data_IF_068600014348
#
_entry.id   IF_068600014348
#
_cell.length_a   1.000
_cell.length_b   1.000
_cell.length_c   1.000
_cell.angle_alpha   90.00
_cell.angle_beta   90.00
_cell.angle_gamma   90.00
#
_symmetry.space_group_name_H-M   'P 1'
#
loop_
_entity.id
_entity.type
_entity.pdbx_description
1 polymer ?
#
# COMPACT_ATOMS: atom_id res chain seq x y z
N UNK A 1 -9.11 12.06 12.73
CA UNK A 1 -7.75 12.27 12.38
C UNK A 1 -7.10 11.21 11.76
N UNK A 2 -7.03 11.09 10.29
CA UNK A 2 -6.17 10.81 10.09
C UNK A 2 -4.95 10.41 10.53
N UNK A 3 -4.35 8.81 10.88
CA UNK A 3 -3.16 8.58 12.04
C UNK A 3 -1.80 8.61 11.39
N UNK A 4 -1.45 8.90 10.46
CA UNK A 4 -0.31 9.74 9.65
C UNK A 4 -0.04 11.01 9.06
N UNK A 5 -1.17 11.45 8.98
CA UNK A 5 -1.08 12.60 8.46
C UNK A 5 -1.49 12.68 6.78
N UNK A 6 -1.86 11.30 6.67
CA UNK A 6 -2.25 10.64 5.04
C UNK A 6 -3.47 11.31 4.83
N UNK A 7 -3.62 12.16 4.06
CA UNK A 7 -5.16 12.41 3.66
C UNK A 7 -5.71 11.33 2.22
N UNK A 8 -6.76 11.11 2.59
CA UNK A 8 -7.51 9.58 1.28
C UNK A 8 -8.75 10.35 1.03
N UNK A 9 -9.09 11.51 1.09
CA UNK A 9 -10.03 12.21 0.70
C UNK A 9 -9.88 12.67 -1.00
N UNK A 10 -11.39 12.41 -1.67
CA UNK A 10 -10.92 12.38 -3.07
C UNK A 10 -10.35 13.34 -3.93
N UNK A 11 -9.84 12.91 -4.68
CA UNK A 11 -8.77 13.32 -5.43
C UNK A 11 -7.23 14.18 -5.15
N UNK A 12 -6.80 13.82 -3.95
CA UNK A 12 -5.53 13.71 -3.56
C UNK A 12 -5.00 12.67 -2.73
N UNK A 13 -5.32 11.68 -2.99
CA UNK A 13 -5.15 10.11 -2.44
C UNK A 13 -4.10 9.28 -3.56
N UNK A 14 -4.47 9.92 -4.61
CA UNK A 14 -2.96 9.18 -5.51
C UNK A 14 -1.91 9.85 -5.34
N UNK A 15 -1.51 10.96 -5.60
CA UNK A 15 -0.50 11.72 -5.06
C UNK A 15 0.21 11.79 -3.35
N UNK A 16 -1.02 11.47 -2.66
CA UNK A 16 -0.30 10.76 -1.07
C UNK A 16 -0.17 9.56 -0.97
N UNK A 17 -0.26 8.75 -2.23
CA UNK A 17 0.56 6.79 -1.85
C UNK A 17 1.54 6.78 -2.91
N UNK A 18 1.35 7.13 -3.94
CA UNK A 18 2.28 6.67 -5.56
C UNK A 18 3.57 7.49 -5.66
N UNK A 19 4.34 6.44 -5.36
CA UNK A 19 6.18 7.29 -5.69
C UNK A 19 5.90 7.63 -4.38
N UNK A 20 5.10 7.77 -3.16
CA UNK A 20 5.89 8.07 -1.91
C UNK A 20 6.86 7.71 -1.32
N UNK A 21 7.49 7.89 -0.53
CA UNK A 21 8.40 6.31 0.51
C UNK A 21 7.61 6.77 1.86
N UNK A 22 7.71 5.27 2.38
CA UNK A 22 6.37 4.53 3.28
C UNK A 22 7.45 5.23 4.90
N UNK A 23 6.34 5.84 5.34
CA UNK A 23 7.07 6.39 6.94
C UNK A 23 7.49 5.64 7.70
N UNK A 24 6.64 4.18 7.89
CA UNK A 24 6.96 3.29 8.71
C UNK A 24 8.13 2.49 8.46
N UNK A 25 8.70 2.44 6.83
CA UNK A 25 9.88 1.94 6.14
C UNK A 25 10.29 2.52 4.78
N UNK A 26 11.19 3.67 5.34
CA UNK A 26 11.59 4.76 4.37
C UNK A 26 12.41 4.20 2.80
N UNK A 27 12.30 2.96 3.31
CA UNK A 27 13.37 2.54 2.24
C UNK A 27 12.85 1.69 1.23
N UNK A 28 11.49 1.43 1.45
CA UNK A 28 10.49 0.87 0.17
C UNK A 28 8.88 2.73 0.19
N UNK A 29 8.50 2.04 -0.79
CA UNK A 29 6.96 3.28 -1.23
C UNK A 29 6.26 2.36 -0.55
N UNK A 30 5.22 3.46 -0.30
CA UNK A 30 3.47 3.23 -0.21
C UNK A 30 2.80 2.85 -1.15
N UNK A 31 2.91 2.77 -2.20
CA UNK A 31 2.97 2.07 -3.59
C UNK A 31 4.30 2.28 -4.59
N UNK A 32 4.85 1.66 -5.31
CA UNK A 32 6.13 1.63 -6.26
C UNK A 32 5.19 1.22 -7.38
N UNK A 33 4.93 1.87 -8.50
CA UNK A 33 4.10 2.42 -9.79
C UNK A 33 5.20 0.77 -10.51
N UNK A 34 4.56 0.11 -11.12
CA UNK A 34 5.18 -1.07 -11.46
C UNK A 34 5.69 -2.46 -10.80
N UNK A 35 5.49 -2.46 -9.67
CA UNK A 35 6.33 -2.74 -8.46
C UNK A 35 5.49 -3.28 -7.25
N UNK A 36 4.65 -4.18 -7.46
CA UNK A 36 4.28 -4.60 -6.18
C UNK A 36 4.57 -5.37 -5.31
N UNK A 37 5.80 -6.05 -5.42
CA UNK A 37 6.69 -6.10 -4.28
C UNK A 37 7.62 -5.05 -3.66
N UNK A 38 7.57 -4.36 -4.11
CA UNK A 38 8.33 -2.79 -3.28
C UNK A 38 7.42 -2.03 -2.88
N UNK A 39 5.74 -2.35 -2.60
CA UNK A 39 4.81 -1.16 -2.44
C UNK A 39 4.44 -1.81 -1.15
N UNK A 40 4.80 -0.87 -0.24
CA UNK A 40 4.24 -1.18 0.99
C UNK A 40 3.18 -1.20 2.19
N UNK A 41 2.13 -1.16 1.10
CA UNK A 41 0.73 -1.00 1.57
C UNK A 41 0.36 -2.31 0.95
N UNK A 42 0.54 -2.80 0.08
CA UNK A 42 0.38 -4.54 -0.03
C UNK A 42 0.97 -5.52 0.25
N UNK A 43 2.32 -4.75 1.78
CA UNK A 43 2.52 -5.66 2.22
C UNK A 43 1.79 -5.74 3.15
N UNK A 44 1.24 -4.88 3.79
CA UNK A 44 0.23 -4.52 5.08
C UNK A 44 -1.06 -5.38 5.05
N UNK A 45 -1.13 -5.13 3.65
CA UNK A 45 -2.41 -5.98 3.70
C UNK A 45 -2.59 -7.27 2.77
N UNK A 46 -1.75 -7.91 2.67
CA UNK A 46 -1.48 -9.22 2.05
C UNK A 46 -0.59 -9.20 2.86
N UNK A 47 0.87 -9.39 2.02
CA UNK A 47 2.06 -10.30 2.63
C UNK A 47 3.34 -9.78 2.29
N UNK A 48 4.13 -9.58 2.95
CA UNK A 48 5.47 -8.91 2.87
C UNK A 48 6.39 -9.97 1.74
N UNK A 49 7.00 -9.59 1.66
CA UNK A 49 8.23 -10.24 0.56
C UNK A 49 8.76 -11.09 1.63
N UNK A 50 9.68 -12.35 0.88
CA UNK A 50 10.21 -13.40 1.99
C UNK A 50 11.44 -12.51 2.46
N UNK A 51 12.14 -12.55 4.13
CA UNK A 51 12.95 -12.10 4.75
C UNK A 51 12.61 -10.61 4.98
N UNK A 52 11.84 -10.11 4.91
CA UNK A 52 10.99 -8.42 4.84
C UNK A 52 9.66 -9.18 6.03
N UNK A 53 9.70 -7.75 6.78
CA UNK A 53 8.23 -7.47 7.86
C UNK A 53 7.74 -6.67 7.58
N UNK A 54 6.43 -6.68 8.22
CA UNK A 54 5.16 -4.88 8.44
C UNK A 54 5.98 -4.37 9.54
N UNK A 55 6.02 -3.23 9.90
CA UNK A 55 5.70 -2.48 11.06
C UNK A 55 4.50 -2.71 11.87
N UNK A 56 3.98 -2.81 12.54
CA UNK A 56 2.61 -3.19 13.71
C UNK A 56 2.02 -4.50 13.22
N UNK A 57 0.59 -3.84 12.92
CA UNK A 57 -0.22 -5.23 12.83
C UNK A 57 -0.55 -5.13 11.13
N UNK A 58 -0.68 -6.29 10.77
CA UNK A 58 -1.85 -6.05 9.20
C UNK A 58 -2.80 -5.31 8.81
N UNK A 59 -3.10 -5.03 8.19
CA UNK A 59 -4.43 -3.82 7.72
C UNK A 59 -5.56 -4.69 7.06
N UNK A 60 -6.57 -4.29 7.23
CA UNK A 60 -7.41 -3.50 8.18
C UNK A 60 -6.87 -4.15 9.41
N UNK A 61 -6.72 -3.08 10.45
CA UNK A 61 -6.35 -2.87 11.72
C UNK A 61 -7.61 -3.05 12.70
N UNK A 62 -8.79 -2.76 12.21
CA UNK A 62 -9.93 -2.70 12.71
C UNK A 62 -11.12 -3.00 11.61
N UNK A 63 -11.73 -4.50 11.39
CA UNK A 63 -12.63 -4.97 9.80
C UNK A 63 -11.75 -6.19 10.17
N UNK A 64 -12.06 -7.05 8.76
CA UNK A 64 -12.11 -8.44 8.30
C UNK A 64 -10.48 -7.73 7.10
N UNK A 65 -9.42 -9.16 7.24
CA UNK A 65 -8.42 -9.08 6.60
C UNK A 65 -8.96 -8.50 4.85
N UNK A 66 -8.80 -7.67 3.82
CA UNK A 66 -8.96 -8.18 2.60
C UNK A 66 -8.77 -9.29 1.99
N UNK A 67 -9.47 -9.32 1.05
CA UNK A 67 -9.41 -11.20 0.35
C UNK A 67 -8.57 -11.35 -0.29
N UNK A 68 -8.44 -12.11 -1.13
CA UNK A 68 -7.37 -12.50 -1.88
C UNK A 68 -7.36 -11.85 -2.93
N UNK A 69 -8.62 -11.49 -3.35
CA UNK A 69 -8.95 -11.06 -4.90
C UNK A 69 -8.73 -9.86 -5.10
N UNK A 70 -9.34 -8.96 -3.98
CA UNK A 70 -9.24 -7.68 -3.58
C UNK A 70 -7.68 -7.15 -3.86
N UNK A 71 -6.81 -7.81 -2.95
CA UNK A 71 -5.02 -7.78 -3.01
C UNK A 71 -4.85 -7.88 -4.24
N UNK A 72 -4.94 -8.92 -4.77
CA UNK A 72 -4.78 -9.08 -5.90
C UNK A 72 -5.42 -7.99 -7.34
N UNK A 73 -6.38 -7.16 -7.26
CA UNK A 73 -7.21 -6.33 -8.07
C UNK A 73 -5.75 -5.23 -7.34
N UNK A 74 -5.50 -4.76 -6.06
CA UNK A 74 -4.90 -3.76 -6.30
C UNK A 74 -3.13 -3.59 -6.76
N UNK A 75 -3.04 -5.27 -6.61
CA UNK A 75 -1.25 -5.80 -7.17
C UNK A 75 -1.41 -5.12 -8.37
N UNK A 76 -2.68 -5.88 -9.51
CA UNK A 76 -2.87 -5.86 -10.81
C UNK A 76 -2.56 -4.36 -11.52
N UNK A 77 -3.27 -3.51 -10.26
CA UNK A 77 -3.35 -1.49 -10.84
C UNK A 77 -1.63 -1.46 -10.25
N UNK A 78 -1.17 -1.59 -9.38
CA UNK A 78 -0.02 -2.07 -9.31
C UNK A 78 0.98 -1.70 -10.05
N UNK A 79 1.06 -3.14 -10.51
CA UNK A 79 1.72 -3.58 -11.95
C UNK A 79 1.68 -3.16 -12.74
N UNK A 80 0.25 -2.53 -13.32
CA UNK A 80 0.17 -1.76 -14.26
C UNK A 80 0.87 -0.20 -14.38
N UNK A 81 1.23 0.01 -13.42
CA UNK A 81 2.05 1.15 -13.41
C UNK A 81 1.60 2.00 -11.91
N UNK A 82 0.44 1.82 -11.43
CA UNK A 82 -0.52 2.87 -10.90
C UNK A 82 -1.15 3.68 -11.75
N UNK A 83 -1.61 3.48 -12.39
CA UNK A 83 -2.19 4.44 -13.32
C UNK A 83 -3.47 5.46 -12.26
N UNK A 84 -3.26 6.83 -12.81
CA UNK A 84 -4.47 7.80 -11.67
C UNK A 84 -5.50 7.98 -13.35
N UNK A 85 -6.38 6.94 -12.82
CA UNK A 85 -7.77 6.90 -14.03
C UNK A 85 -8.89 8.01 -13.54
#
# INVERSE_FOLDING_TARGET
MPTQGLDLSDGSSYAALVGRSSTELPTVKLIDPGSATTSYLLWKVGKAPAGQSIMGLPMPLLGGPLTLAQVMTISDWVTQGALDN
#
